data_IF_114010802757
#
_entry.id   IF_114010802757
#
_cell.length_a   1.000
_cell.length_b   1.000
_cell.length_c   1.000
_cell.angle_alpha   90.00
_cell.angle_beta   90.00
_cell.angle_gamma   90.00
#
_symmetry.space_group_name_H-M   'P 1'
#
loop_
_entity.id
_entity.type
_entity.pdbx_description
1 polymer ?
#
# COMPACT_ATOMS: atom_id res chain seq x y z
N UNK A 1 10.29 -9.41 -19.74
CA UNK A 1 11.17 -8.71 -19.05
C UNK A 1 10.17 -7.54 -18.48
N UNK A 2 10.86 -6.98 -17.26
CA UNK A 2 9.78 -6.54 -16.50
C UNK A 2 9.97 -5.00 -16.68
N UNK A 3 8.90 -4.16 -16.86
CA UNK A 3 8.87 -2.79 -17.45
C UNK A 3 9.74 -1.75 -16.69
N UNK A 4 9.89 -1.49 -15.08
CA UNK A 4 10.84 -1.07 -14.80
C UNK A 4 11.51 -2.36 -13.58
N UNK A 5 12.84 -2.54 -13.26
CA UNK A 5 14.11 -3.25 -12.85
C UNK A 5 14.66 -2.62 -12.22
N UNK A 6 14.90 -2.95 -10.93
CA UNK A 6 16.26 -2.45 -10.01
C UNK A 6 16.94 -3.74 -9.47
N UNK A 7 18.07 -4.07 -9.63
CA UNK A 7 19.05 -5.15 -9.23
C UNK A 7 20.03 -3.96 -8.01
N UNK A 8 20.03 -4.79 -7.30
CA UNK A 8 21.16 -4.69 -5.99
C UNK A 8 21.16 -3.15 -5.50
N UNK A 9 20.35 -2.49 -5.77
CA UNK A 9 19.82 -1.25 -5.48
C UNK A 9 20.39 -0.87 -3.43
N UNK A 10 21.63 -0.14 -3.54
CA UNK A 10 22.08 -0.07 -2.03
C UNK A 10 22.01 1.90 -2.07
N UNK A 11 21.47 2.36 -0.60
CA UNK A 11 21.73 3.64 -0.61
C UNK A 11 22.23 3.42 1.08
N UNK A 12 23.21 4.75 1.10
CA UNK A 12 23.81 4.83 2.45
C UNK A 12 23.51 6.80 2.55
N UNK A 13 22.95 7.14 3.79
CA UNK A 13 23.01 8.35 4.71
C UNK A 13 23.86 8.49 5.28
N UNK A 14 24.79 9.51 5.60
CA UNK A 14 25.90 9.59 7.27
C UNK A 14 26.56 8.39 7.53
N UNK A 15 26.47 7.40 7.05
CA UNK A 15 26.77 6.09 7.61
C UNK A 15 25.83 4.82 7.71
N UNK A 16 24.52 5.54 8.02
CA UNK A 16 23.29 4.81 8.10
C UNK A 16 23.11 4.08 6.86
N UNK A 17 23.00 2.89 6.62
CA UNK A 17 22.13 2.06 5.64
C UNK A 17 20.61 1.97 5.33
N UNK A 18 20.59 3.27 4.55
CA UNK A 18 18.77 3.14 4.46
C UNK A 18 18.22 2.41 3.30
N UNK A 19 18.66 1.84 2.68
CA UNK A 19 18.42 0.56 1.26
C UNK A 19 19.58 -0.61 1.02
N UNK A 20 19.15 -1.53 1.32
CA UNK A 20 19.88 -2.79 1.55
C UNK A 20 19.71 -3.41 0.76
N UNK A 21 20.54 -3.54 -0.63
CA UNK A 21 20.64 -4.56 -1.74
C UNK A 21 19.15 -4.85 -2.25
N UNK A 22 18.34 -3.60 -2.63
CA UNK A 22 16.96 -3.82 -2.98
C UNK A 22 17.13 -4.00 -4.21
N UNK A 23 15.43 -5.30 -4.41
CA UNK A 23 15.07 -5.92 -5.64
C UNK A 23 14.50 -5.37 -6.07
N UNK A 24 13.85 -4.90 -7.09
CA UNK A 24 12.06 -4.73 -7.50
C UNK A 24 11.81 -5.10 -8.81
N UNK A 25 10.81 -5.53 -9.31
CA UNK A 25 10.02 -5.65 -10.90
C UNK A 25 8.91 -5.26 -10.68
N UNK A 26 8.92 -4.47 -11.99
CA UNK A 26 7.00 -4.09 -12.28
C UNK A 26 6.64 -4.51 -13.92
N UNK A 27 5.83 -4.80 -14.07
CA UNK A 27 5.12 -5.04 -15.20
C UNK A 27 4.64 -3.67 -16.21
N UNK A 28 4.91 -3.71 -16.82
CA UNK A 28 4.19 -2.46 -18.04
C UNK A 28 2.88 -2.18 -17.62
N UNK A 29 2.23 -1.03 -16.98
CA UNK A 29 1.01 -1.15 -16.93
C UNK A 29 0.18 -1.13 -14.99
N UNK A 30 1.46 -1.91 -14.84
CA UNK A 30 1.15 -2.65 -13.85
C UNK A 30 1.03 -0.64 -12.63
N UNK A 31 0.07 -0.98 -11.29
CA UNK A 31 0.44 -0.51 -10.50
C UNK A 31 0.69 -0.81 -8.77
N UNK A 32 2.18 -0.22 -8.80
CA UNK A 32 2.34 -1.29 -7.65
C UNK A 32 2.41 -0.30 -5.95
N UNK A 33 2.33 -0.87 -5.30
CA UNK A 33 2.41 0.12 -3.99
C UNK A 33 3.75 -0.74 -3.15
N UNK A 34 4.25 0.25 -2.80
CA UNK A 34 5.43 0.47 -1.21
C UNK A 34 5.39 0.75 -0.32
N UNK A 35 4.97 -0.65 0.64
CA UNK A 35 4.02 -0.36 1.86
C UNK A 35 5.07 -0.68 3.02
N UNK A 36 5.00 -0.28 4.29
CA UNK A 36 6.01 -0.18 5.12
C UNK A 36 5.89 1.08 6.41
N UNK A 37 6.47 0.87 7.77
CA UNK A 37 6.55 1.45 8.59
C UNK A 37 7.44 2.55 7.89
N UNK A 38 7.40 3.84 8.53
CA UNK A 38 8.36 5.20 8.69
C UNK A 38 8.98 5.16 8.68
N UNK A 39 10.51 6.14 7.92
CA UNK A 39 11.38 5.50 7.77
C UNK A 39 12.18 4.34 7.54
N UNK A 40 11.54 3.35 6.56
CA UNK A 40 12.14 2.25 6.26
C UNK A 40 13.15 2.10 5.03
N UNK A 41 12.77 3.57 4.14
CA UNK A 41 13.33 3.92 2.93
C UNK A 41 12.53 4.09 1.68
N UNK A 42 11.15 3.99 2.05
CA UNK A 42 10.47 4.40 0.95
C UNK A 42 10.61 5.48 -0.04
N UNK A 43 10.35 6.63 0.09
CA UNK A 43 11.05 7.82 -0.14
C UNK A 43 11.87 7.90 -0.75
N UNK A 44 12.64 7.20 -0.33
CA UNK A 44 14.47 7.78 -0.58
C UNK A 44 14.67 6.71 -2.02
N UNK A 45 14.03 5.91 -1.95
CA UNK A 45 13.78 4.45 -3.34
C UNK A 45 12.95 5.13 -4.22
N UNK A 46 12.14 5.93 -4.05
CA UNK A 46 11.36 6.99 -5.04
C UNK A 46 11.84 8.06 -5.62
N UNK A 47 13.15 8.83 -4.49
CA UNK A 47 13.96 9.83 -4.57
C UNK A 47 15.02 9.15 -5.78
N UNK A 48 15.62 7.91 -6.12
CA UNK A 48 16.07 7.43 -6.55
C UNK A 48 15.82 6.80 -8.17
N UNK A 49 14.46 6.55 -7.91
CA UNK A 49 13.89 5.95 -8.91
C UNK A 49 13.90 7.42 -10.20
N UNK A 50 13.50 8.50 -9.52
CA UNK A 50 13.09 9.89 -10.26
C UNK A 50 14.65 10.72 -10.49
N UNK A 51 15.57 9.87 -10.21
CA UNK A 51 16.66 10.12 -10.43
C UNK A 51 17.18 11.76 -10.08
N UNK A 52 16.46 12.01 -8.30
CA UNK A 52 16.98 12.89 -7.67
C UNK A 52 17.57 12.48 -6.52
N UNK A 53 18.08 11.42 -6.18
CA UNK A 53 19.37 10.74 -5.44
C UNK A 53 20.03 9.50 -6.32
N UNK A 54 21.07 10.25 -6.66
CA UNK A 54 21.83 8.64 -6.98
C UNK A 54 21.87 7.48 -5.94
N UNK A 55 22.30 6.35 -6.53
CA UNK A 55 22.02 5.13 -5.73
C UNK A 55 23.73 4.97 -5.22
N UNK A 56 24.00 4.20 -4.46
CA UNK A 56 25.56 3.83 -4.17
C UNK A 56 26.34 2.93 -4.87
N UNK A 57 24.88 1.55 -5.19
CA UNK A 57 25.62 0.46 -5.76
C UNK A 57 23.84 0.18 -6.50
N UNK A 58 24.24 -0.55 -7.49
CA UNK A 58 22.99 -1.12 -7.88
C UNK A 58 22.90 -0.70 -9.76
N UNK A 59 21.63 -1.05 -9.73
CA UNK A 59 21.20 -0.75 -11.17
C UNK A 59 20.15 -0.38 -11.49
N UNK A 60 19.36 0.38 -12.29
CA UNK A 60 17.85 0.92 -12.56
C UNK A 60 17.28 0.67 -14.12
N UNK A 61 16.48 0.03 -14.52
CA UNK A 61 15.95 -0.56 -16.21
C UNK A 61 14.64 0.20 -16.07
N UNK A 62 14.83 1.24 -16.96
CA UNK A 62 12.80 1.15 -17.47
C UNK A 62 12.62 0.87 -18.56
N UNK A 63 12.17 0.42 -19.22
CA UNK A 63 11.94 -0.25 -20.58
C UNK A 63 12.91 -1.15 -21.08
N UNK A 64 13.83 -1.91 -20.33
CA UNK A 64 15.17 -2.30 -20.85
C UNK A 64 16.12 -1.39 -20.91
N UNK A 65 16.17 -0.17 -20.63
CA UNK A 65 17.37 0.73 -20.85
C UNK A 65 17.59 1.03 -19.41
N UNK A 66 18.97 1.26 -19.06
CA UNK A 66 20.04 1.64 -18.08
C UNK A 66 19.21 3.02 -17.79
N UNK A 67 18.94 3.38 -16.71
CA UNK A 67 18.79 4.62 -16.61
C UNK A 67 18.96 5.26 -15.21
N UNK A 68 20.18 4.38 -14.36
CA UNK A 68 20.85 4.41 -12.94
C UNK A 68 21.77 6.14 -12.78
N UNK A 69 22.22 6.91 -13.98
CA UNK A 69 23.08 8.07 -14.15
C UNK A 69 22.20 8.80 -14.85
N UNK A 70 21.60 8.45 -15.45
CA UNK A 70 20.27 9.31 -16.22
C UNK A 70 19.55 10.73 -16.23
N UNK A 71 19.56 11.56 -15.86
CA UNK A 71 19.19 12.85 -15.15
C UNK A 71 17.69 12.55 -15.18
N UNK A 72 17.04 13.60 -13.86
CA UNK A 72 15.52 13.25 -14.01
C UNK A 72 14.90 13.82 -15.08
N UNK A 73 15.19 15.02 -15.53
CA UNK A 73 14.61 15.20 -17.04
C UNK A 73 14.50 14.35 -18.23
N UNK A 74 15.38 13.61 -18.29
CA UNK A 74 15.54 12.45 -19.61
C UNK A 74 15.29 11.34 -19.06
N UNK A 75 14.59 11.04 -17.75
CA UNK A 75 13.85 9.34 -17.47
C UNK A 75 12.73 9.50 -17.59
N UNK A 76 11.81 10.08 -18.18
CA UNK A 76 10.49 10.36 -18.75
C UNK A 76 9.70 9.72 -17.71
N UNK A 77 9.95 10.25 -16.70
CA UNK A 77 9.19 9.66 -14.96
C UNK A 77 8.27 10.96 -14.44
N UNK A 78 6.67 11.34 -14.54
CA UNK A 78 6.10 11.93 -13.59
C UNK A 78 6.12 11.54 -12.21
N UNK A 79 6.10 12.86 -11.52
CA UNK A 79 6.04 12.61 -10.26
C UNK A 79 5.17 13.48 -9.48
N UNK A 80 4.22 13.10 -8.25
CA UNK A 80 3.47 13.92 -7.51
C UNK A 80 4.28 13.57 -6.07
N UNK A 81 4.58 14.56 -5.43
CA UNK A 81 5.42 15.09 -4.16
C UNK A 81 3.95 15.26 -2.82
N UNK A 82 4.36 14.14 -2.29
CA UNK A 82 2.85 14.55 -0.65
C UNK A 82 2.82 15.85 -0.14
N UNK A 83 3.38 16.89 -0.42
CA UNK A 83 3.14 18.29 -0.43
C UNK A 83 2.30 18.77 -1.75
N UNK A 84 2.00 18.05 -2.63
CA UNK A 84 1.21 18.28 -4.10
C UNK A 84 2.39 19.38 -4.96
N UNK A 85 3.47 19.92 -4.51
CA UNK A 85 4.22 21.06 -4.91
C UNK A 85 3.36 21.52 -6.15
N UNK A 86 2.61 22.52 -6.07
CA UNK A 86 1.84 23.33 -7.14
C UNK A 86 2.50 24.69 -6.99
N UNK A 87 2.38 25.53 -8.44
CA UNK A 87 3.05 26.98 -8.22
C UNK A 87 1.69 27.55 -7.92
N UNK A 88 2.05 28.02 -6.91
CA UNK A 88 1.16 28.91 -6.09
C UNK A 88 0.76 30.20 -7.15
N UNK A 89 1.39 30.59 -7.66
CA UNK A 89 1.43 32.11 -8.67
C UNK A 89 0.66 31.67 -10.04
N UNK A 90 0.73 30.31 -10.35
CA UNK A 90 0.02 29.85 -11.37
C UNK A 90 -1.67 29.11 -11.50
N UNK A 91 -2.43 29.58 -12.71
CA UNK A 91 -3.54 28.68 -12.25
C UNK A 91 -3.50 27.34 -12.44
N UNK A 92 -4.47 26.81 -12.27
CA UNK A 92 -4.56 25.03 -12.72
C UNK A 92 -4.13 25.15 -14.07
N UNK A 93 -4.56 25.65 -15.02
CA UNK A 93 -4.39 25.51 -16.60
C UNK A 93 -2.41 25.49 -16.79
N UNK A 94 -2.16 26.52 -16.08
CA UNK A 94 -0.78 27.05 -16.04
C UNK A 94 0.13 26.28 -15.37
N UNK A 95 -0.40 25.69 -14.11
CA UNK A 95 0.12 24.46 -13.64
C UNK A 95 0.68 23.00 -14.21
N UNK A 96 -0.59 22.46 -15.15
CA UNK A 96 -0.61 21.50 -15.81
C UNK A 96 -0.08 21.53 -17.25
N UNK A 97 0.15 23.18 -17.84
CA UNK A 97 1.02 23.43 -19.19
C UNK A 97 2.40 23.46 -18.69
N UNK A 98 2.96 23.66 -17.60
CA UNK A 98 4.47 24.38 -17.19
C UNK A 98 5.43 23.02 -17.61
N UNK A 99 4.99 22.01 -17.96
CA UNK A 99 6.01 20.69 -18.02
C UNK A 99 6.44 20.84 -19.74
N UNK A 100 4.97 21.24 -20.23
CA UNK A 100 5.05 20.59 -21.64
C UNK A 100 5.41 22.33 -22.28
N UNK A 101 5.32 23.63 -21.81
CA UNK A 101 6.18 24.58 -21.91
C UNK A 101 7.76 24.15 -21.96
N UNK A 102 8.00 24.00 -20.61
CA UNK A 102 9.55 23.15 -20.57
C UNK A 102 10.03 22.56 -21.20
N UNK A 103 9.10 21.78 -22.15
CA UNK A 103 9.59 21.00 -23.26
C UNK A 103 9.12 21.41 -24.78
N UNK A 104 9.08 22.94 -24.93
CA UNK A 104 8.52 23.56 -25.76
C UNK A 104 7.76 23.01 -26.80
N UNK A 105 6.83 22.40 -26.39
CA UNK A 105 5.90 22.00 -27.18
C UNK A 105 5.11 23.23 -27.87
N UNK A 106 4.32 23.01 -28.91
CA UNK A 106 3.49 23.92 -29.86
C UNK A 106 2.30 24.05 -28.70
N UNK A 107 1.99 25.89 -28.47
CA UNK A 107 0.77 26.40 -28.17
C UNK A 107 -0.47 26.26 -28.78
N UNK A 108 -0.98 25.15 -29.76
CA UNK A 108 -1.64 24.79 -29.91
C UNK A 108 -2.20 23.46 -29.26
N UNK A 109 -1.01 22.44 -28.91
CA UNK A 109 -1.18 21.27 -28.29
C UNK A 109 -1.12 21.11 -26.93
N UNK A 110 -0.59 22.35 -26.60
CA UNK A 110 -0.69 22.50 -25.21
C UNK A 110 -2.23 22.48 -24.75
N UNK A 111 -2.50 23.69 -25.31
CA UNK A 111 -3.92 23.99 -25.03
C UNK A 111 -5.05 22.49 -25.29
N UNK A 112 -4.67 21.72 -26.17
CA UNK A 112 -5.13 20.44 -26.31
C UNK A 112 -4.94 19.90 -25.53
N UNK A 113 -3.77 19.40 -24.81
CA UNK A 113 -3.15 18.34 -23.79
C UNK A 113 -3.84 18.77 -22.51
N UNK A 114 -3.99 20.42 -22.43
CA UNK A 114 -4.01 20.76 -20.84
C UNK A 114 -5.74 20.55 -20.91
N UNK A 115 -6.55 20.92 -21.78
CA UNK A 115 -7.83 20.10 -21.28
C UNK A 115 -8.27 19.26 -21.55
N UNK A 116 -7.72 18.16 -22.60
CA UNK A 116 -7.88 17.05 -22.40
C UNK A 116 -7.52 16.68 -20.54
N UNK A 117 -6.52 16.64 -19.97
CA UNK A 117 -6.23 16.38 -18.77
C UNK A 117 -6.95 17.24 -17.90
N UNK A 118 -7.71 18.53 -17.83
CA UNK A 118 -8.58 19.11 -16.84
C UNK A 118 -9.96 18.13 -16.94
N UNK A 119 -10.24 17.81 -18.64
CA UNK A 119 -11.38 16.96 -17.91
C UNK A 119 -11.18 15.37 -18.00
N UNK A 120 -10.07 14.64 -17.51
CA UNK A 120 -10.10 13.63 -17.39
C UNK A 120 -9.94 13.55 -15.84
N UNK A 121 -8.97 14.91 -15.26
CA UNK A 121 -9.24 14.91 -13.77
C UNK A 121 -10.22 15.16 -12.94
N UNK A 122 -11.62 15.58 -13.91
CA UNK A 122 -12.76 16.45 -13.48
C UNK A 122 -12.43 18.02 -12.83
N UNK A 123 -11.68 18.78 -13.11
CA UNK A 123 -11.54 19.72 -12.65
C UNK A 123 -12.26 21.14 -13.69
N UNK A 124 -13.04 20.90 -14.77
CA UNK A 124 -13.64 21.15 -15.61
C UNK A 124 -14.55 22.45 -15.07
N UNK A 125 -14.22 23.56 -15.47
CA UNK A 125 -14.66 24.98 -14.87
C UNK A 125 -14.10 25.78 -13.44
N UNK A 126 -12.10 24.88 -14.11
CA UNK A 126 -11.54 25.81 -12.37
C UNK A 126 -10.59 25.67 -13.20
N UNK A 127 -10.43 26.25 -14.72
CA UNK A 127 -9.02 26.13 -15.29
C UNK A 127 -8.21 27.36 -14.39
N UNK A 128 -8.94 28.37 -14.34
CA UNK A 128 -7.71 29.92 -14.30
C UNK A 128 -8.14 29.86 -12.44
N UNK A 129 -8.71 29.01 -12.15
CA UNK A 129 -8.33 29.01 -10.43
C UNK A 129 -6.62 28.85 -10.04
N UNK A 130 -6.23 30.08 -9.07
CA UNK A 130 -5.06 29.53 -8.27
C UNK A 130 -5.37 28.34 -7.46
N UNK A 131 -4.40 27.31 -6.60
CA UNK A 131 -3.91 26.46 -5.71
C UNK A 131 -4.56 26.95 -4.95
N UNK A 132 -4.50 28.28 -4.23
CA UNK A 132 -5.57 29.06 -2.92
C UNK A 132 -7.09 28.81 -2.90
N UNK A 133 -7.29 28.78 -4.27
CA UNK A 133 -8.96 28.32 -4.12
C UNK A 133 -9.47 27.58 -4.72
N UNK A 134 -8.63 26.16 -4.22
CA UNK A 134 -9.06 24.83 -4.75
C UNK A 134 -8.91 23.68 -2.92
N UNK A 135 -9.89 23.10 -3.43
CA UNK A 135 -9.78 22.10 -1.66
C UNK A 135 -8.54 21.05 -2.15
N UNK A 136 -8.07 20.66 -0.63
CA UNK A 136 -6.69 19.73 -0.85
C UNK A 136 -6.82 18.45 -2.18
N UNK A 137 -8.04 18.02 -2.28
CA UNK A 137 -8.61 16.83 -3.52
C UNK A 137 -8.48 17.70 -4.38
N UNK A 138 -8.65 18.66 -4.92
CA UNK A 138 -8.61 19.60 -6.18
C UNK A 138 -6.78 19.98 -6.52
N UNK A 139 -6.35 20.08 -5.34
CA UNK A 139 -4.83 20.69 -5.40
C UNK A 139 -4.47 19.20 -5.86
N UNK A 140 -4.50 17.94 -5.67
CA UNK A 140 -3.95 16.70 -5.65
C UNK A 140 -4.20 16.32 -7.38
N UNK A 141 -5.29 16.64 -7.54
CA UNK A 141 -5.88 16.54 -9.13
C UNK A 141 -5.39 17.17 -10.06
N UNK A 142 -4.69 18.56 -9.58
CA UNK A 142 -3.70 19.43 -10.64
C UNK A 142 -2.36 18.72 -10.66
N UNK A 143 -2.08 18.39 -9.44
CA UNK A 143 -0.81 17.95 -9.41
C UNK A 143 -0.27 16.34 -10.15
N UNK A 144 -1.55 15.81 -10.12
CA UNK A 144 -1.41 14.38 -10.54
C UNK A 144 -1.49 14.61 -12.47
N UNK A 145 -2.55 15.63 -13.36
CA UNK A 145 -2.93 15.91 -14.31
C UNK A 145 -1.36 16.36 -14.65
N UNK A 146 -0.75 17.94 -14.12
CA UNK A 146 1.01 18.04 -14.44
C UNK A 146 1.92 16.77 -14.64
N UNK A 147 1.63 16.29 -13.64
CA UNK A 147 2.54 15.11 -13.59
C UNK A 147 2.04 14.09 -15.64
N UNK A 148 1.33 13.90 -15.58
CA UNK A 148 0.66 12.95 -16.52
C UNK A 148 0.67 13.70 -18.07
N UNK A 149 0.00 14.55 -18.08
CA UNK A 149 0.44 15.70 -19.58
C UNK A 149 1.20 15.56 -20.07
N UNK A 150 2.58 15.47 -19.39
CA UNK A 150 3.97 15.35 -19.99
C UNK A 150 3.80 13.02 -20.77
N UNK A 151 3.04 12.95 -20.68
CA UNK A 151 3.04 11.46 -21.22
C UNK A 151 4.15 10.70 -20.61
N UNK A 152 4.48 10.61 -19.11
CA UNK A 152 5.86 9.92 -18.58
C UNK A 152 5.64 8.18 -18.88
N UNK A 153 6.72 7.78 -18.90
CA UNK A 153 6.63 6.32 -18.82
C UNK A 153 6.14 5.51 -17.62
N UNK A 154 6.77 6.21 -16.93
CA UNK A 154 6.35 5.71 -15.46
C UNK A 154 5.71 6.89 -14.37
N UNK A 155 5.00 6.76 -13.42
CA UNK A 155 4.14 7.60 -12.37
C UNK A 155 4.32 7.51 -10.85
N UNK A 156 5.36 8.14 -10.17
CA UNK A 156 5.61 8.02 -9.07
C UNK A 156 4.94 8.48 -8.16
N UNK A 157 4.48 8.17 -6.95
CA UNK A 157 3.28 8.65 -6.16
C UNK A 157 3.76 8.73 -4.95
N UNK A 158 4.10 9.94 -4.17
CA UNK A 158 4.80 9.84 -2.98
C UNK A 158 3.74 10.05 -1.87
N UNK A 159 2.93 9.16 -0.88
CA UNK A 159 2.07 9.54 0.04
C UNK A 159 0.88 10.08 -0.90
N UNK A 160 0.35 10.55 -1.91
CA UNK A 160 -0.56 11.54 -2.35
C UNK A 160 -1.72 11.95 -1.89
N UNK A 161 -2.27 10.82 -0.66
CA UNK A 161 -3.57 10.73 -0.38
C UNK A 161 -3.50 11.26 1.14
N UNK A 162 -2.11 10.96 1.71
CA UNK A 162 -1.98 11.53 3.60
C UNK A 162 -2.66 12.68 4.12
N UNK A 163 -2.87 13.51 3.78
CA UNK A 163 -3.59 15.06 4.11
C UNK A 163 -4.20 14.88 3.81
N UNK A 164 -5.34 14.03 3.27
CA UNK A 164 -6.59 14.65 2.52
C UNK A 164 -7.90 13.10 3.79
N UNK A 165 -9.17 13.94 4.12
CA UNK A 165 -10.16 13.12 4.79
C UNK A 165 -10.51 12.00 4.35
N UNK A 166 -11.24 10.81 5.32
CA UNK A 166 -11.21 9.24 4.95
C UNK A 166 -11.97 9.34 3.40
N UNK A 167 -13.20 10.23 3.39
CA UNK A 167 -14.38 10.48 2.33
C UNK A 167 -14.06 10.21 0.58
N UNK A 168 -13.16 11.81 1.21
CA UNK A 168 -12.65 12.61 -0.15
C UNK A 168 -11.43 11.30 -0.91
N UNK A 169 -10.24 10.96 0.19
CA UNK A 169 -9.25 9.69 -0.17
C UNK A 169 -9.90 8.47 -0.74
N UNK A 170 -11.29 7.93 -0.21
CA UNK A 170 -12.03 6.90 -0.82
C UNK A 170 -12.12 7.39 -2.58
N UNK A 171 -12.98 8.70 -2.55
CA UNK A 171 -13.11 8.65 -3.76
C UNK A 171 -12.07 8.89 -4.75
N UNK A 172 -11.15 9.38 -4.88
CA UNK A 172 -9.82 9.98 -4.85
C UNK A 172 -9.04 8.70 -5.17
N UNK A 173 -8.43 7.27 -4.39
CA UNK A 173 -8.46 6.11 -4.74
C UNK A 173 -8.91 5.73 -6.12
N UNK A 174 -10.31 5.86 -5.71
CA UNK A 174 -10.69 4.92 -7.10
C UNK A 174 -10.81 5.88 -8.85
N UNK A 175 -10.41 7.22 -8.32
CA UNK A 175 -10.22 7.90 -9.85
C UNK A 175 -8.69 7.80 -9.94
N UNK A 176 -7.77 7.53 -8.87
CA UNK A 176 -6.39 7.27 -9.76
C UNK A 176 -6.29 5.96 -10.15
N UNK A 177 -7.08 5.04 -9.25
CA UNK A 177 -7.54 3.73 -9.84
C UNK A 177 -7.56 3.67 -11.61
N UNK A 178 -9.02 4.33 -12.07
CA UNK A 178 -9.52 4.47 -13.01
C UNK A 178 -9.04 5.45 -14.14
N UNK A 179 -8.05 6.10 -13.51
CA UNK A 179 -7.29 6.50 -14.55
C UNK A 179 -5.54 6.04 -15.31
N UNK A 180 -5.72 5.49 -13.80
CA UNK A 180 -4.43 4.40 -14.04
C UNK A 180 -4.77 3.09 -15.28
N UNK A 181 -5.99 2.66 -15.28
CA UNK A 181 -5.72 1.56 -16.15
C UNK A 181 -6.39 2.46 -17.58
N UNK A 182 -6.99 3.59 -17.73
CA UNK A 182 -7.41 3.90 -18.83
C UNK A 182 -5.95 4.36 -19.48
N UNK A 183 -5.11 4.80 -18.99
CA UNK A 183 -3.72 5.86 -19.12
C UNK A 183 -2.74 3.98 -19.52
N UNK A 184 -3.31 3.01 -19.31
CA UNK A 184 -2.31 2.04 -19.17
C UNK A 184 -1.05 2.39 -18.68
N UNK A 185 -0.90 3.01 -17.21
CA UNK A 185 0.24 4.30 -17.03
C UNK A 185 1.09 2.49 -15.87
N UNK A 186 2.05 2.67 -15.71
CA UNK A 186 2.97 1.70 -14.70
C UNK A 186 3.47 2.90 -13.79
N UNK A 187 2.66 2.28 -12.65
CA UNK A 187 2.51 3.70 -11.44
C UNK A 187 3.22 3.35 -10.16
N UNK A 188 3.86 3.40 -9.46
CA UNK A 188 4.78 3.38 -8.49
C UNK A 188 3.92 4.45 -7.20
N UNK A 189 3.08 3.69 -6.14
CA UNK A 189 2.67 4.71 -4.78
C UNK A 189 3.60 4.19 -3.96
N UNK A 190 3.63 5.17 -3.00
CA UNK A 190 4.19 5.26 -1.71
C UNK A 190 3.34 5.59 -0.82
N UNK A 191 2.92 4.67 0.10
CA UNK A 191 1.90 5.22 0.94
C UNK A 191 2.51 3.61 2.94
N UNK A 192 1.40 4.57 3.77
CA UNK A 192 1.81 3.95 5.05
C UNK A 192 0.28 3.10 5.14
N UNK A 193 -0.95 3.87 4.69
CA UNK A 193 -2.01 3.56 4.63
C UNK A 193 -2.29 1.89 4.25
N UNK A 194 -2.61 1.10 4.66
CA UNK A 194 -2.78 -0.69 4.41
C UNK A 194 -4.17 -0.60 3.74
N UNK A 195 -5.38 0.41 3.73
CA UNK A 195 -5.98 0.21 2.98
C UNK A 195 -5.74 1.03 1.69
N UNK A 196 -5.23 1.76 1.82
CA UNK A 196 -5.07 2.12 0.37
C UNK A 196 -4.00 1.10 -0.16
N UNK A 197 -3.13 0.60 0.05
CA UNK A 197 -2.49 -0.34 -0.93
C UNK A 197 -3.15 -1.29 -0.77
N UNK A 198 -4.59 -2.01 -0.27
CA UNK A 198 -5.03 -3.31 -0.85
C UNK A 198 -6.14 -2.81 -1.52
N UNK A 199 -6.37 -1.49 -1.51
CA UNK A 199 -7.96 -0.90 -2.53
C UNK A 199 -7.16 -0.87 -4.19
N UNK A 200 -5.69 -0.37 -3.92
CA UNK A 200 -5.73 0.37 -5.53
C UNK A 200 -4.48 -0.59 -6.52
N UNK A 201 -3.59 -1.33 -5.46
CA UNK A 201 -2.60 -2.13 -5.95
C UNK A 201 -2.71 -3.43 -6.76
N UNK A 202 -2.22 -3.46 -7.56
CA UNK A 202 -2.01 -5.20 -8.54
C UNK A 202 -0.87 -6.01 -7.50
N UNK A 203 -0.02 -5.32 -7.20
CA UNK A 203 1.01 -5.75 -6.50
C UNK A 203 1.24 -4.65 -5.43
N UNK A 204 2.06 -5.35 -3.90
CA UNK A 204 2.09 -4.57 -2.90
C UNK A 204 3.91 -4.98 -2.29
N UNK A 205 4.36 -4.14 -2.39
CA UNK A 205 5.79 -4.74 -1.53
C UNK A 205 6.06 -4.17 -0.53
N UNK A 206 6.57 -4.87 0.27
CA UNK A 206 6.23 -4.79 1.76
C UNK A 206 7.85 -4.27 2.51
N UNK A 207 8.35 -3.18 2.68
CA UNK A 207 9.44 -2.68 3.19
C UNK A 207 9.87 -2.88 4.80
N UNK A 208 10.51 -3.41 5.31
CA UNK A 208 11.04 -3.26 6.55
C UNK A 208 12.67 -3.00 6.58
N UNK A 209 13.29 -2.12 7.48
CA UNK A 209 14.88 -1.98 7.48
C UNK A 209 15.37 -2.06 6.38
N UNK A 210 14.97 -0.91 5.55
CA UNK A 210 15.67 -0.81 4.14
C UNK A 210 15.85 -2.46 3.54
N UNK A 211 14.66 -2.89 3.49
CA UNK A 211 14.53 -4.37 2.52
C UNK A 211 13.54 -4.58 1.96
N UNK A 212 13.15 -5.39 0.98
CA UNK A 212 11.48 -5.89 0.49
C UNK A 212 11.72 -7.18 1.55
N UNK A 213 10.66 -7.21 2.49
CA UNK A 213 10.05 -8.46 3.35
C UNK A 213 9.39 -9.53 2.77
N UNK A 214 8.90 -8.93 1.90
CA UNK A 214 7.48 -9.68 0.89
C UNK A 214 7.00 -8.87 0.48
N UNK A 215 6.50 -9.65 -1.06
CA UNK A 215 6.13 -8.70 -2.34
C UNK A 215 4.49 -9.53 -2.70
N UNK A 216 3.86 -9.64 -3.17
CA UNK A 216 2.78 -10.14 -4.09
C UNK A 216 1.34 -9.40 -4.14
N UNK A 217 0.27 -10.22 -4.70
CA UNK A 217 -1.23 -9.36 -4.77
C UNK A 217 -1.46 -9.16 -3.33
N UNK A 218 -2.24 -8.31 -3.47
CA UNK A 218 -2.99 -7.13 -1.79
C UNK A 218 -3.74 -8.63 -1.12
N UNK A 219 -4.57 -9.61 -1.84
CA UNK A 219 -4.74 -11.19 -1.52
C UNK A 219 -3.50 -11.47 -0.52
N UNK A 220 -3.05 -11.94 -1.19
CA UNK A 220 -1.71 -13.11 -1.46
C UNK A 220 -0.73 -12.05 0.15
N UNK A 221 -0.50 -11.21 0.28
CA UNK A 221 0.14 -10.21 1.39
C UNK A 221 -1.08 -9.95 2.65
N UNK A 222 -2.37 -10.38 2.36
CA UNK A 222 -3.17 -10.19 3.09
C UNK A 222 -3.31 -11.84 3.52
N UNK A 223 -3.84 -13.00 3.03
CA UNK A 223 -3.81 -14.42 3.38
C UNK A 223 -3.04 -15.39 3.60
N UNK A 224 -1.66 -14.87 3.42
CA UNK A 224 -0.06 -15.83 3.40
C UNK A 224 0.47 -14.76 3.96
N UNK A 225 0.62 -14.15 5.30
CA UNK A 225 1.76 -13.83 5.52
C UNK A 225 3.10 -14.39 5.77
N UNK A 226 4.32 -14.07 5.41
CA UNK A 226 5.64 -15.35 5.76
C UNK A 226 6.54 -15.22 7.04
N UNK A 227 5.95 -13.75 7.58
CA UNK A 227 7.07 -13.40 8.81
C UNK A 227 5.87 -13.00 9.97
N UNK A 228 6.67 -12.93 11.43
CA UNK A 228 5.65 -12.03 12.43
C UNK A 228 5.32 -10.73 11.80
N UNK A 229 6.32 -9.76 11.36
CA UNK A 229 6.63 -8.30 11.05
C UNK A 229 5.66 -8.46 9.94
N UNK A 230 5.27 -9.17 9.18
CA UNK A 230 3.69 -9.31 7.98
C UNK A 230 2.97 -9.33 8.53
N UNK A 231 2.63 -10.05 9.12
CA UNK A 231 1.50 -10.53 10.16
C UNK A 231 0.95 -9.35 10.72
N UNK A 232 1.90 -8.94 11.68
CA UNK A 232 1.24 -7.72 12.60
C UNK A 232 1.16 -6.45 11.76
N UNK A 233 1.93 -6.25 10.59
CA UNK A 233 2.17 -5.15 10.02
C UNK A 233 0.53 -4.67 9.47
N UNK A 234 0.37 -6.12 8.55
CA UNK A 234 -0.64 -5.82 7.23
C UNK A 234 -2.19 -6.42 8.00
N UNK A 235 -2.25 -7.00 9.56
CA UNK A 235 -3.27 -7.11 9.85
C UNK A 235 -3.22 -6.77 11.63
N UNK A 236 -4.54 -7.03 12.16
CA UNK A 236 -4.60 -7.61 13.60
C UNK A 236 -4.37 -9.18 13.72
N UNK A 237 -3.89 -10.16 13.39
CA UNK A 237 -3.20 -10.89 13.24
C UNK A 237 -2.83 -11.83 15.13
N UNK A 238 -3.62 -13.13 15.10
CA UNK A 238 -3.13 -13.66 16.59
C UNK A 238 -2.16 -14.43 15.99
N UNK A 239 -0.81 -13.41 16.40
CA UNK A 239 0.61 -14.17 16.78
C UNK A 239 0.69 -15.22 17.43
N UNK A 240 0.32 -16.70 17.68
CA UNK A 240 0.85 -17.81 18.62
C UNK A 240 2.03 -18.37 18.62
N UNK A 241 2.47 -18.53 19.73
CA UNK A 241 4.22 -19.45 19.78
C UNK A 241 3.19 -20.91 19.38
N UNK A 242 4.33 -21.77 18.87
CA UNK A 242 3.78 -23.04 19.23
C UNK A 242 3.25 -23.92 20.63
N UNK A 243 3.75 -23.55 21.58
CA UNK A 243 3.25 -23.88 22.73
C UNK A 243 1.89 -23.04 22.84
N UNK A 244 1.92 -22.06 22.77
CA UNK A 244 -0.03 -21.19 22.69
C UNK A 244 -0.20 -22.09 21.97
N UNK A 245 -0.34 -22.56 20.65
CA UNK A 245 -1.37 -22.22 20.01
C UNK A 245 -1.89 -24.03 20.30
N UNK A 246 -1.01 -24.85 20.83
CA UNK A 246 -0.87 -26.52 21.66
C UNK A 246 -2.01 -26.63 22.41
N UNK A 247 -1.99 -25.07 23.25
CA UNK A 247 -2.54 -25.21 24.75
C UNK A 247 -4.21 -25.19 23.83
N UNK A 248 -4.32 -23.98 23.20
CA UNK A 248 -5.81 -23.91 22.44
C UNK A 248 -6.34 -25.28 21.64
N UNK A 249 -5.59 -25.58 20.69
CA UNK A 249 -5.96 -26.42 19.67
C UNK A 249 -5.44 -27.76 19.71
N UNK A 250 -5.09 -28.32 20.97
CA UNK A 250 -4.17 -29.83 20.80
C UNK A 250 -4.62 -30.39 19.88
N UNK A 251 -5.58 -30.90 19.38
CA UNK A 251 -5.70 -31.86 18.27
C UNK A 251 -5.33 -31.24 17.01
N UNK A 252 -4.93 -30.10 16.73
CA UNK A 252 -4.47 -29.21 15.58
C UNK A 252 -2.75 -30.12 15.05
N UNK A 253 -2.90 -30.82 14.04
CA UNK A 253 -1.99 -31.43 13.37
C UNK A 253 -1.35 -30.00 12.99
N UNK A 254 -0.28 -29.21 13.47
CA UNK A 254 0.17 -28.07 12.90
C UNK A 254 1.84 -28.37 12.48
N UNK A 255 1.60 -27.74 11.21
CA UNK A 255 3.13 -27.92 10.70
C UNK A 255 4.37 -27.34 11.57
N UNK A 256 5.27 -27.83 10.96
CA UNK A 256 6.93 -27.27 12.60
C UNK A 256 6.80 -26.00 11.62
N UNK A 257 6.95 -25.45 12.81
CA UNK A 257 7.32 -23.65 12.79
C UNK A 257 7.15 -23.20 14.79
N UNK A 258 7.40 -22.05 14.71
CA UNK A 258 7.57 -22.03 16.09
C UNK A 258 6.66 -20.95 16.39
N UNK A 259 6.03 -20.10 15.01
CA UNK A 259 5.05 -19.72 15.29
C UNK A 259 4.14 -19.26 14.50
N UNK A 260 2.84 -19.24 14.44
CA UNK A 260 1.70 -19.04 13.81
C UNK A 260 0.91 -18.05 13.76
N UNK A 261 0.05 -17.35 12.46
CA UNK A 261 -0.64 -16.64 12.30
C UNK A 261 -2.08 -17.20 12.12
N UNK A 262 -3.39 -16.22 12.99
CA UNK A 262 -4.39 -16.51 12.88
C UNK A 262 -4.98 -15.40 12.68
N UNK A 263 -5.85 -14.97 11.71
CA UNK A 263 -6.80 -13.75 11.23
C UNK A 263 -8.16 -13.73 12.24
N UNK A 264 -8.20 -12.72 13.19
CA UNK A 264 -9.59 -12.36 13.66
C UNK A 264 -10.56 -12.76 13.48
N UNK A 265 -10.93 -12.57 12.24
CA UNK A 265 -12.03 -13.04 11.11
C UNK A 265 -12.04 -14.51 10.57
N UNK A 266 -11.34 -15.26 11.04
CA UNK A 266 -11.51 -16.87 10.63
C UNK A 266 -12.23 -17.80 11.73
N UNK A 267 -12.26 -16.93 12.81
CA UNK A 267 -13.05 -17.20 13.56
C UNK A 267 -14.34 -17.36 13.64
N UNK A 268 -15.03 -18.84 13.97
CA UNK A 268 -16.83 -19.06 13.50
C UNK A 268 -17.51 -19.08 14.40
N UNK A 269 -18.67 -19.17 14.62
CA UNK A 269 -19.70 -19.01 15.77
C UNK A 269 -20.13 -20.46 14.99
N UNK A 270 -20.46 -21.24 13.93
CA UNK A 270 -20.59 -22.46 13.44
C UNK A 270 -19.55 -23.39 13.18
N UNK A 271 -19.84 -24.89 13.44
CA UNK A 271 -18.83 -25.49 12.85
C UNK A 271 -19.72 -25.48 11.42
N UNK A 272 -18.49 -25.69 10.55
CA UNK A 272 -18.47 -25.87 8.69
C UNK A 272 -18.31 -26.68 8.36
N UNK A 273 -16.99 -27.63 8.70
CA UNK A 273 -16.53 -28.97 8.58
C UNK A 273 -16.53 -29.82 9.40
N UNK A 274 -15.90 -31.10 9.48
CA UNK A 274 -15.37 -32.17 9.92
C UNK A 274 -13.97 -31.93 11.42
N UNK A 275 -13.24 -31.31 10.39
CA UNK A 275 -11.88 -30.67 10.81
C UNK A 275 -12.03 -29.66 11.24
N UNK A 276 -13.15 -29.12 11.69
CA UNK A 276 -13.24 -27.56 12.59
C UNK A 276 -12.65 -27.75 13.69
N UNK A 277 -11.55 -27.17 14.29
CA UNK A 277 -11.47 -27.26 15.94
C UNK A 277 -12.20 -26.56 16.78
N UNK A 278 -12.85 -27.04 18.28
CA UNK A 278 -13.75 -26.14 18.66
C UNK A 278 -12.74 -25.56 19.81
N UNK A 279 -13.18 -24.73 19.86
CA UNK A 279 -12.45 -23.75 21.24
C UNK A 279 -13.63 -23.13 21.71
N UNK A 280 -13.03 -22.89 23.32
CA UNK A 280 -14.53 -21.85 23.87
C UNK A 280 -13.31 -20.98 24.74
N UNK A 281 -13.73 -20.09 24.97
CA UNK A 281 -12.85 -19.01 25.60
C UNK A 281 -14.03 -17.73 26.62
N UNK A 282 -13.39 -17.01 27.27
CA UNK A 282 -14.40 -16.33 28.21
C UNK A 282 -14.45 -14.66 27.39
N UNK A 283 -14.92 -13.80 27.56
CA UNK A 283 -14.64 -12.58 26.62
C UNK A 283 -14.30 -11.95 27.78
N UNK A 284 -12.88 -11.17 27.14
CA UNK A 284 -12.39 -10.29 28.31
C UNK A 284 -12.88 -8.85 28.30
N UNK A 285 -13.18 -8.48 26.76
CA UNK A 285 -13.12 -7.36 26.55
C UNK A 285 -14.14 -7.42 25.07
N UNK A 286 -14.76 -6.49 24.83
CA UNK A 286 -15.44 -5.99 23.12
C UNK A 286 -15.79 -4.63 22.77
N UNK A 287 -15.26 -4.39 21.69
CA UNK A 287 -15.18 -3.67 20.95
C UNK A 287 -15.98 -3.48 19.90
N UNK A 288 -16.90 -2.71 19.76
CA UNK A 288 -17.95 -2.32 18.40
C UNK A 288 -16.55 -1.38 17.17
N UNK A 289 -16.58 -1.73 16.04
CA UNK A 289 -15.93 -1.75 15.20
C UNK A 289 -16.45 -1.32 13.79
N UNK A 290 -17.94 -0.09 13.97
CA UNK A 290 -18.91 -0.47 13.12
C UNK A 290 -19.53 -1.57 12.86
N UNK A 291 -19.26 -2.11 11.79
CA UNK A 291 -19.56 -2.85 10.58
C UNK A 291 -19.53 -4.38 11.60
N UNK A 292 -18.13 -4.32 12.03
CA UNK A 292 -17.18 -5.39 12.94
C UNK A 292 -17.65 -5.44 14.85
N UNK A 293 -17.67 -6.25 15.28
CA UNK A 293 -17.50 -6.66 16.57
C UNK A 293 -16.18 -6.99 16.93
N UNK A 294 -15.24 -6.55 17.71
CA UNK A 294 -13.71 -7.49 17.99
C UNK A 294 -14.53 -8.03 19.34
N UNK A 295 -14.15 -8.93 19.90
CA UNK A 295 -13.76 -9.61 21.17
C UNK A 295 -12.55 -9.75 21.47
N UNK A 296 -12.10 -9.75 23.00
CA UNK A 296 -10.68 -10.00 23.10
C UNK A 296 -11.05 -11.23 23.67
N UNK A 297 -10.97 -12.65 23.67
CA UNK A 297 -11.40 -13.86 24.42
C UNK A 297 -9.98 -14.41 25.22
N UNK A 298 -10.09 -14.96 25.94
CA UNK A 298 -9.06 -15.74 26.64
C UNK A 298 -9.39 -17.25 26.78
N UNK A 299 -8.98 -18.03 26.18
CA UNK A 299 -9.19 -19.52 26.00
C UNK A 299 -7.83 -20.34 26.32
N UNK A 300 -8.39 -20.36 27.59
CA UNK A 300 -7.01 -20.72 28.59
C UNK A 300 -6.81 -19.36 29.14
N UNK A 301 -5.15 -19.37 29.32
CA UNK A 301 -4.64 -18.63 29.51
C UNK A 301 -3.84 -17.55 28.24
N UNK A 302 -4.66 -17.99 27.03
CA UNK A 302 -4.02 -17.65 25.61
C UNK A 302 -5.17 -16.50 25.15
N UNK A 303 -4.63 -15.06 25.03
CA UNK A 303 -5.71 -14.05 24.90
C UNK A 303 -5.54 -14.34 22.84
N UNK A 304 -7.15 -14.22 22.45
CA UNK A 304 -7.10 -14.04 20.99
C UNK A 304 -8.20 -13.30 20.56
N UNK A 305 -8.16 -13.00 19.88
CA UNK A 305 -8.92 -11.75 19.13
C UNK A 305 -9.83 -12.00 18.01
N UNK A 306 -10.72 -11.92 17.86
CA UNK A 306 -11.88 -12.37 17.31
C UNK A 306 -12.61 -11.45 16.76
N UNK A 307 -13.05 -11.59 15.38
CA UNK A 307 -13.67 -10.52 14.44
C UNK A 307 -15.30 -11.10 13.85
N UNK A 308 -16.07 -10.85 14.26
CA UNK A 308 -17.22 -10.76 14.03
C UNK A 308 -18.10 -10.13 13.44
N UNK A 309 -18.29 -10.24 12.01
CA UNK A 309 -19.93 -9.70 11.51
C UNK A 309 -20.90 -9.21 12.75
N UNK A 310 -20.85 -7.61 12.79
CA UNK A 310 -22.11 -7.59 13.90
C UNK A 310 -23.64 -8.02 13.01
N UNK A 311 -24.40 -8.40 13.16
CA UNK A 311 -25.93 -9.17 12.76
C UNK A 311 -26.67 -9.48 13.78
N UNK A 312 -26.45 -8.78 15.00
CA UNK A 312 -27.38 -8.60 16.42
C UNK A 312 -27.34 -7.14 17.01
N UNK A 313 -28.43 -6.40 17.69
CA UNK A 313 -28.19 -5.53 18.44
C UNK A 313 -27.79 -5.12 19.47
N UNK A 314 -27.76 -6.35 20.42
CA UNK A 314 -26.72 -6.46 21.49
C UNK A 314 -25.64 -7.79 21.50
N UNK A 315 -24.79 -7.52 21.45
CA UNK A 315 -23.11 -7.73 21.50
C UNK A 315 -22.64 -8.75 22.64
N UNK A 316 -22.83 -10.28 22.64
CA UNK A 316 -22.17 -10.62 24.05
C UNK A 316 -21.13 -9.86 24.96
N UNK A 317 -21.59 -9.82 26.19
CA UNK A 317 -20.76 -8.76 27.08
C UNK A 317 -19.59 -9.81 27.48
N UNK A 318 -18.99 -8.52 28.10
CA UNK A 318 -17.65 -9.29 28.82
C UNK A 318 -18.20 -9.62 30.08
N UNK A 319 -17.23 -11.04 30.50
CA UNK A 319 -17.38 -12.58 31.09
C UNK A 319 -18.46 -13.78 30.60
N UNK A 320 -19.03 -13.16 29.61
CA UNK A 320 -19.57 -14.76 28.89
C UNK A 320 -18.65 -15.21 28.22
N UNK A 321 -19.05 -16.58 28.36
CA UNK A 321 -18.87 -18.13 27.26
C UNK A 321 -18.70 -17.97 26.39
N UNK A 322 -17.64 -18.07 25.38
CA UNK A 322 -18.22 -17.90 23.52
C UNK A 322 -17.50 -19.11 23.25
N UNK A 323 -18.12 -20.02 22.17
CA UNK A 323 -17.99 -21.43 21.99
C UNK A 323 -17.84 -20.82 20.17
N UNK A 324 -16.48 -21.26 19.53
CA UNK A 324 -15.88 -20.92 18.37
C UNK A 324 -15.13 -21.76 17.33
N UNK A 325 -15.33 -22.00 16.30
CA UNK A 325 -14.33 -22.89 15.62
C UNK A 325 -13.76 -22.45 14.42
N UNK A 326 -12.29 -23.09 14.39
CA UNK A 326 -11.03 -22.95 13.61
C UNK A 326 -11.32 -23.70 12.55
N UNK A 327 -10.88 -23.23 11.22
CA UNK A 327 -10.58 -24.23 10.32
C UNK A 327 -9.01 -24.52 10.24
N UNK A 328 -8.14 -25.80 10.54
CA UNK A 328 -6.76 -25.77 10.13
C UNK A 328 -5.89 -24.93 9.14
N UNK A 329 -6.62 -25.04 7.65
CA UNK A 329 -6.18 -24.54 7.17
C UNK A 329 -6.02 -22.81 7.32
N UNK A 330 -6.71 -22.17 8.21
CA UNK A 330 -6.71 -20.92 8.23
C UNK A 330 -5.58 -20.36 9.37
N UNK A 331 -5.06 -21.38 9.80
CA UNK A 331 -3.51 -21.97 10.57
C UNK A 331 -2.28 -21.43 10.01
N UNK A 332 -1.69 -20.16 9.51
CA UNK A 332 -0.70 -20.26 8.94
C UNK A 332 1.19 -19.94 9.92
N UNK A 333 1.96 -21.03 9.27
CA UNK A 333 3.25 -21.05 9.97
C UNK A 333 3.79 -19.53 9.27
N UNK A 334 4.33 -19.24 10.34
CA UNK A 334 5.19 -18.08 10.00
C UNK A 334 6.53 -18.34 10.06
N UNK A 335 7.83 -17.99 9.11
CA UNK A 335 9.10 -18.11 9.29
C UNK A 335 9.87 -17.12 9.30
N UNK A 336 10.73 -16.72 10.08
CA UNK A 336 11.56 -16.12 10.16
C UNK A 336 12.66 -15.69 9.40
N UNK A 337 12.62 -15.90 7.73
CA UNK A 337 13.10 -16.45 7.19
C UNK A 337 13.48 -14.77 6.80
N UNK A 338 14.26 -13.96 6.90
CA UNK A 338 14.84 -12.38 6.24
C UNK A 338 15.81 -13.57 4.71
N UNK A 339 15.04 -13.62 3.91
CA UNK A 339 16.06 -13.89 2.49
C UNK A 339 16.63 -12.36 2.20
#
# INVERSE_FOLDING_TARGET
>A
MSYVQIEHLSKTFHGQNVLKQLELAIEKGELVTLLGPSGCGKSTLLRILSGLTAPDTGTIYIDGKDVTDVSPKNREIGMVFQSYALFPNLTVSQNIAFGLEMNKIPKADIRQRVQEMIELVGLTGKEQNYPRELSGGQQQRVALARSLVTRPKVLLLDEPLSALDAQIRKNLQKQLRTIQRELNMTTVLVTHDQEEAMAVSDRIYIMNGGRIVQHGSPHEIYTQPRSEFVARFIGNYNVLTAEQLNRIAPDLAAPAAERFAIRPETFREQRMAAEDIRLTGNIAHVTMLGNVTRYELNIGEVPVLVDSLHLSYEPEQAGATKTLYLCPKDVIPLYDTIA
#
